data_IF_952809504861
#
_entry.id   IF_952809504861
#
_cell.length_a   1.000
_cell.length_b   1.000
_cell.length_c   1.000
_cell.angle_alpha   90.00
_cell.angle_beta   90.00
_cell.angle_gamma   90.00
#
_symmetry.space_group_name_H-M   'P 1'
#
loop_
_entity.id
_entity.type
_entity.pdbx_description
1 polymer ?
#
# COMPACT_ATOMS: atom_id res chain seq x y z
N UNK A 1 2.34 -32.51 10.96
CA UNK A 1 1.44 -32.81 10.50
C UNK A 1 0.51 -31.68 11.00
N UNK A 2 -0.35 -30.56 10.23
CA UNK A 2 -1.96 -30.01 10.35
C UNK A 2 -2.16 -29.04 9.06
N UNK A 3 -3.15 -29.29 8.18
CA UNK A 3 -3.69 -28.78 7.04
C UNK A 3 -4.04 -27.30 6.94
N UNK A 4 -4.23 -26.57 5.47
CA UNK A 4 -4.85 -27.56 4.33
C UNK A 4 -5.13 -26.34 3.24
N UNK A 5 -5.14 -26.46 2.03
CA UNK A 5 -5.76 -25.95 0.94
C UNK A 5 -7.24 -25.74 0.82
N UNK A 6 -8.19 -26.65 1.41
CA UNK A 6 -9.73 -26.49 0.75
C UNK A 6 -9.96 -27.25 2.17
N UNK A 7 -11.77 -27.39 2.68
CA UNK A 7 -12.70 -27.26 3.71
C UNK A 7 -13.71 -27.90 2.54
N UNK A 8 -14.31 -28.91 3.12
CA UNK A 8 -15.43 -29.56 2.72
C UNK A 8 -16.28 -30.85 3.47
N UNK A 9 -17.13 -31.49 3.09
CA UNK A 9 -17.96 -32.32 4.00
C UNK A 9 -19.06 -31.79 5.25
N UNK A 10 -19.73 -32.62 5.82
CA UNK A 10 -20.43 -32.43 6.59
C UNK A 10 -20.22 -31.65 7.89
N UNK A 11 -19.98 -30.28 8.80
CA UNK A 11 -19.31 -29.85 9.50
C UNK A 11 -18.02 -29.41 9.38
N UNK A 12 -17.48 -29.24 8.01
CA UNK A 12 -16.37 -28.32 7.46
C UNK A 12 -14.57 -28.86 8.33
N UNK A 13 -14.72 -29.76 8.61
CA UNK A 13 -13.85 -30.37 9.58
C UNK A 13 -11.99 -30.63 8.58
N UNK A 14 -12.58 -30.83 7.08
CA UNK A 14 -11.86 -31.56 6.64
C UNK A 14 -10.83 -30.60 5.97
N UNK A 15 -9.47 -30.84 5.83
CA UNK A 15 -8.53 -30.28 5.50
C UNK A 15 -7.68 -30.93 4.05
N UNK A 16 -7.85 -30.31 2.94
CA UNK A 16 -7.16 -30.54 1.53
C UNK A 16 -6.02 -30.03 0.72
N UNK A 17 -4.83 -30.30 1.03
CA UNK A 17 -3.62 -30.35 -0.18
C UNK A 17 -3.84 -29.62 -1.45
N UNK A 18 -4.58 -29.04 -2.28
CA UNK A 18 -4.92 -28.67 -3.21
C UNK A 18 -4.04 -27.33 -4.20
N UNK A 19 -3.77 -26.09 -3.49
CA UNK A 19 -3.67 -25.21 -4.52
C UNK A 19 -1.94 -25.34 -4.55
N UNK A 20 -0.80 -24.68 -4.79
CA UNK A 20 0.27 -25.38 -5.23
C UNK A 20 1.11 -24.31 -5.96
N UNK A 21 2.25 -23.37 -5.75
CA UNK A 21 3.32 -22.71 -6.91
C UNK A 21 4.41 -23.91 -7.06
N UNK A 22 4.51 -24.17 -8.33
CA UNK A 22 4.88 -24.83 -9.06
C UNK A 22 6.26 -24.23 -9.32
N UNK A 23 7.91 -24.04 -9.16
CA UNK A 23 8.89 -23.68 -9.51
C UNK A 23 10.19 -24.31 -9.58
N UNK A 24 10.96 -24.12 -10.88
CA UNK A 24 12.26 -24.64 -11.19
C UNK A 24 13.41 -24.16 -10.58
N UNK A 25 14.58 -24.82 -10.99
CA UNK A 25 15.77 -24.61 -10.06
C UNK A 25 16.16 -23.84 -9.98
N UNK A 26 16.30 -22.93 -11.13
CA UNK A 26 16.85 -21.78 -11.48
C UNK A 26 16.15 -20.78 -11.05
N UNK A 27 14.27 -20.81 -10.67
CA UNK A 27 13.82 -19.98 -9.50
C UNK A 27 14.17 -19.59 -8.61
N UNK A 28 14.38 -20.99 -8.17
CA UNK A 28 14.61 -21.40 -6.52
C UNK A 28 15.83 -20.90 -6.02
N UNK A 29 17.15 -20.92 -7.03
CA UNK A 29 18.01 -20.50 -6.96
C UNK A 29 18.33 -18.95 -6.59
N UNK A 30 17.37 -18.33 -7.90
CA UNK A 30 16.84 -16.81 -7.81
C UNK A 30 16.26 -16.32 -6.60
N UNK A 31 15.49 -16.67 -5.96
CA UNK A 31 14.91 -16.75 -5.08
C UNK A 31 14.66 -17.27 -3.75
N UNK A 32 16.30 -17.61 -3.27
CA UNK A 32 16.16 -18.69 -2.06
C UNK A 32 15.55 -18.28 -0.95
N UNK A 33 15.36 -16.67 -0.53
CA UNK A 33 14.20 -16.54 0.24
C UNK A 33 12.78 -16.51 -0.10
N UNK A 34 12.01 -17.02 -1.14
CA UNK A 34 11.07 -17.36 -1.10
C UNK A 34 9.72 -18.14 -0.24
N UNK A 35 8.92 -17.54 0.42
CA UNK A 35 7.73 -18.10 1.39
C UNK A 35 6.91 -18.13 0.97
N UNK A 36 6.23 -19.47 1.37
CA UNK A 36 4.17 -19.61 0.77
C UNK A 36 3.73 -19.08 2.14
N UNK A 37 2.92 -18.00 1.86
CA UNK A 37 1.86 -17.27 2.91
C UNK A 37 0.58 -18.10 2.79
N UNK A 38 -0.16 -18.54 3.99
CA UNK A 38 -1.66 -18.50 3.45
C UNK A 38 -2.68 -17.46 4.09
N UNK A 39 -3.43 -17.16 3.54
CA UNK A 39 -4.14 -15.73 3.77
C UNK A 39 -5.37 -16.06 4.41
N UNK A 40 -6.24 -15.00 5.11
CA UNK A 40 -7.56 -15.56 5.20
C UNK A 40 -8.69 -15.10 4.04
N UNK A 41 -9.95 -16.34 4.41
CA UNK A 41 -10.93 -16.99 3.96
C UNK A 41 -12.25 -16.31 4.11
N UNK A 42 -12.54 -14.94 4.18
CA UNK A 42 -13.68 -14.51 4.23
C UNK A 42 -15.07 -15.11 3.84
N UNK A 43 -14.99 -15.34 2.44
CA UNK A 43 -15.87 -15.63 2.05
C UNK A 43 -15.89 -16.73 0.95
N UNK A 44 -14.74 -17.63 0.89
CA UNK A 44 -14.25 -18.62 0.24
C UNK A 44 -14.25 -19.91 1.08
N UNK A 45 -14.52 -21.43 0.55
CA UNK A 45 -13.79 -22.78 0.97
C UNK A 45 -12.16 -22.52 0.63
N UNK A 46 -11.85 -22.21 -0.37
CA UNK A 46 -10.56 -22.02 -0.40
C UNK A 46 -9.58 -21.18 -0.01
N UNK A 47 -8.61 -21.31 0.61
CA UNK A 47 -7.38 -20.96 1.49
C UNK A 47 -6.75 -19.84 0.20
N UNK A 48 -6.99 -18.90 -0.34
CA UNK A 48 -5.49 -18.00 -1.13
C UNK A 48 -4.40 -18.14 -0.60
N UNK A 49 -3.52 -19.36 -1.76
CA UNK A 49 -1.73 -19.22 -1.14
C UNK A 49 -1.31 -17.67 -1.86
N UNK A 50 -0.45 -17.95 -1.14
CA UNK A 50 0.63 -15.97 -1.48
C UNK A 50 1.98 -16.59 -1.60
N UNK A 51 2.93 -16.68 -3.00
CA UNK A 51 3.94 -16.22 -2.60
C UNK A 51 5.11 -15.14 -2.76
N UNK A 52 5.56 -14.71 -1.51
CA UNK A 52 6.66 -14.01 -1.33
C UNK A 52 7.97 -14.24 -1.74
N UNK A 53 8.42 -13.35 -2.71
CA UNK A 53 9.98 -13.93 -3.33
C UNK A 53 10.99 -13.75 -2.48
N UNK A 54 10.71 -13.21 -1.34
CA UNK A 54 12.00 -12.85 -0.94
C UNK A 54 12.57 -11.08 -1.55
N UNK A 55 12.26 -10.03 -0.80
CA UNK A 55 12.88 -8.97 -0.75
C UNK A 55 13.59 -8.92 -1.64
N UNK A 56 13.65 -8.49 -2.83
CA UNK A 56 14.81 -7.84 -3.15
C UNK A 56 15.40 -6.33 -2.28
N UNK A 57 16.49 -6.55 -2.02
CA UNK A 57 17.03 -5.21 -1.15
C UNK A 57 16.89 -4.41 -1.96
N UNK A 58 16.26 -3.47 -2.19
CA UNK A 58 16.54 -1.95 -2.93
C UNK A 58 16.93 -1.16 -2.08
N UNK A 59 17.98 -0.66 -2.76
CA UNK A 59 18.29 0.87 -1.96
C UNK A 59 17.47 1.80 -1.39
N UNK A 60 17.46 2.87 -1.11
CA UNK A 60 16.83 4.32 -0.35
C UNK A 60 15.33 4.50 -0.86
N UNK A 61 14.44 3.77 -1.13
CA UNK A 61 12.99 4.17 -1.98
C UNK A 61 13.33 5.47 -1.95
N UNK A 62 12.67 6.25 -3.32
CA UNK A 62 13.26 7.25 -4.21
C UNK A 62 11.99 8.17 -3.10
N UNK A 63 11.81 9.39 -3.13
CA UNK A 63 10.73 10.30 -2.69
C UNK A 63 9.83 10.62 -3.91
N UNK A 64 8.89 10.48 -3.59
CA UNK A 64 7.50 10.46 -4.79
C UNK A 64 6.48 11.42 -3.94
N UNK A 65 6.05 12.35 -4.77
CA UNK A 65 4.97 13.39 -4.46
C UNK A 65 3.64 12.25 -3.93
N UNK A 66 2.95 12.50 -2.98
CA UNK A 66 1.56 11.35 -2.84
C UNK A 66 0.36 12.22 -3.11
N UNK A 67 -0.04 11.63 -4.44
CA UNK A 67 -2.12 12.75 -4.74
C UNK A 67 -2.50 12.98 -3.65
N UNK A 68 -2.94 11.93 -2.72
CA UNK A 68 -3.48 11.98 -1.33
C UNK A 68 -3.59 13.42 -0.55
N UNK A 69 -2.02 13.72 -0.37
CA UNK A 69 -1.79 14.83 0.39
C UNK A 69 -2.34 16.14 -0.34
N UNK A 70 -2.75 15.83 -1.41
CA UNK A 70 -4.05 17.07 -1.61
C UNK A 70 -4.98 17.17 -1.33
N UNK A 71 -5.32 16.10 -0.97
CA UNK A 71 -6.91 16.10 0.23
C UNK A 71 -6.69 16.58 1.09
N UNK A 72 -5.82 16.83 1.91
CA UNK A 72 -5.67 17.95 3.61
C UNK A 72 -6.27 19.43 2.98
N UNK A 73 -7.43 19.28 3.87
CA UNK A 73 -7.55 20.65 4.46
C UNK A 73 -6.31 21.55 4.41
N UNK A 74 -5.80 23.13 3.63
CA UNK A 74 -4.76 24.04 3.81
C UNK A 74 -3.75 23.51 3.49
N UNK A 75 -3.56 22.06 2.88
CA UNK A 75 -2.24 21.90 1.76
C UNK A 75 -1.87 22.69 1.34
N UNK A 76 -2.77 23.42 0.25
CA UNK A 76 -1.36 24.67 -0.36
C UNK A 76 -1.01 26.07 -0.23
N UNK A 77 -1.68 26.46 0.88
CA UNK A 77 -1.32 27.47 2.05
C UNK A 77 -0.20 26.68 2.62
N UNK A 78 -0.16 25.89 3.64
CA UNK A 78 0.64 24.85 4.31
C UNK A 78 2.15 24.78 3.32
N UNK A 79 1.59 24.32 1.73
CA UNK A 79 2.94 24.14 0.85
C UNK A 79 3.71 25.74 0.35
N UNK A 80 2.78 26.67 0.57
CA UNK A 80 3.59 28.21 0.13
C UNK A 80 4.19 28.63 1.59
N UNK A 81 3.84 28.52 2.47
CA UNK A 81 4.42 29.08 3.55
C UNK A 81 5.73 27.99 3.46
N UNK A 82 5.86 26.68 3.36
CA UNK A 82 7.55 26.54 3.26
C UNK A 82 8.24 26.62 2.45
N UNK A 83 7.55 27.00 1.25
CA UNK A 83 8.02 27.35 -0.14
C UNK A 83 8.33 28.38 0.02
N UNK A 84 7.77 29.53 1.04
CA UNK A 84 8.13 31.28 0.97
C UNK A 84 9.96 30.92 2.59
N UNK A 85 9.38 29.83 3.42
CA UNK A 85 10.43 29.89 4.62
C UNK A 85 11.99 29.47 4.11
N UNK A 86 11.62 28.53 3.30
CA UNK A 86 13.43 28.38 2.80
C UNK A 86 13.93 29.30 1.80
N UNK A 87 15.19 30.25 2.26
CA UNK A 87 15.71 31.06 2.03
C UNK A 87 17.03 30.34 1.14
N UNK A 88 17.22 30.77 -0.01
CA UNK A 88 18.99 30.24 -0.55
C UNK A 88 19.01 31.02 -1.38
N UNK A 89 20.65 31.31 -1.71
CA UNK A 89 21.18 31.95 -2.32
C UNK A 89 22.18 30.78 -3.25
N UNK A 90 22.66 31.80 -4.42
CA UNK A 90 23.53 30.79 -5.72
C UNK A 90 22.93 31.42 -7.10
N UNK A 91 23.14 30.31 -8.03
CA UNK A 91 22.67 30.48 -9.35
C UNK A 91 21.21 30.28 -9.07
N UNK A 92 20.19 30.56 -10.22
CA UNK A 92 18.48 30.17 -10.12
C UNK A 92 17.83 28.98 -10.06
N UNK A 93 19.60 27.74 -10.93
CA UNK A 93 19.15 26.34 -10.50
C UNK A 93 19.59 25.61 -9.36
N UNK A 94 20.38 26.63 -8.73
CA UNK A 94 20.60 25.84 -7.10
C UNK A 94 19.65 25.97 -6.20
N UNK A 95 19.07 27.63 -6.09
CA UNK A 95 17.94 27.76 -5.74
C UNK A 95 17.07 26.58 -5.42
N UNK A 96 16.17 26.41 -6.87
CA UNK A 96 15.47 25.73 -7.18
C UNK A 96 15.69 24.13 -6.64
N UNK A 97 16.64 23.74 -6.79
CA UNK A 97 16.85 22.44 -6.51
C UNK A 97 17.17 22.78 -5.09
N UNK A 98 17.80 23.68 -3.81
CA UNK A 98 17.59 23.29 -2.72
C UNK A 98 16.48 23.69 -1.70
N UNK A 99 15.50 24.69 -2.55
CA UNK A 99 13.54 24.45 -2.52
C UNK A 99 13.39 23.01 -2.32
N UNK A 100 13.60 22.28 -3.29
CA UNK A 100 12.80 21.05 -3.72
C UNK A 100 13.36 19.85 -2.43
N UNK A 101 14.79 20.37 -2.53
CA UNK A 101 14.99 19.44 -1.03
C UNK A 101 14.31 19.97 0.36
N UNK A 102 14.46 20.84 0.14
CA UNK A 102 13.63 21.49 1.60
C UNK A 102 12.27 20.60 1.73
N UNK A 103 11.38 21.64 0.57
CA UNK A 103 10.42 20.98 0.47
C UNK A 103 10.24 19.22 1.03
N UNK A 104 10.67 18.52 0.03
CA UNK A 104 10.98 16.89 0.21
C UNK A 104 11.37 16.61 1.76
N UNK A 105 11.60 17.71 2.52
CA UNK A 105 12.39 16.93 4.09
C UNK A 105 11.03 17.29 4.51
N UNK A 106 10.10 18.58 4.77
CA UNK A 106 8.82 18.94 5.55
C UNK A 106 7.35 17.98 4.56
N UNK A 107 8.01 17.72 3.42
CA UNK A 107 6.19 17.29 2.71
C UNK A 107 6.74 15.31 3.75
N UNK A 108 8.19 14.99 3.84
CA UNK A 108 8.35 13.47 4.61
C UNK A 108 7.72 13.92 5.60
N UNK A 109 8.14 14.59 6.81
CA UNK A 109 8.10 15.06 8.09
C UNK A 109 6.69 15.07 8.12
N UNK A 110 5.98 15.75 7.71
CA UNK A 110 4.55 16.15 7.16
C UNK A 110 3.16 14.28 7.27
N UNK A 111 3.99 13.74 6.59
CA UNK A 111 3.08 12.57 5.87
C UNK A 111 3.31 12.09 7.21
N UNK A 112 4.42 11.43 7.80
CA UNK A 112 4.66 10.45 8.92
C UNK A 112 3.29 10.80 10.10
N UNK A 113 3.36 12.11 10.26
CA UNK A 113 2.43 12.68 11.21
C UNK A 113 1.32 12.74 11.16
N UNK A 114 0.52 13.37 9.85
CA UNK A 114 -0.57 13.33 9.37
C UNK A 114 -1.25 12.55 9.03
N UNK A 115 -0.33 11.36 7.75
CA UNK A 115 -1.14 10.13 7.54
C UNK A 115 -0.62 9.01 7.79
N UNK A 116 1.04 8.92 8.16
CA UNK A 116 1.28 7.76 8.59
C UNK A 116 1.55 6.30 7.75
N UNK A 117 0.88 5.61 8.03
CA UNK A 117 0.40 4.07 6.73
C UNK A 117 -0.96 4.43 6.96
N UNK A 118 -1.04 5.00 5.82
CA UNK A 118 -2.57 5.03 5.38
C UNK A 118 -3.34 3.71 5.77
N UNK A 119 -3.05 2.57 5.30
CA UNK A 119 -3.95 0.96 5.04
C UNK A 119 -4.23 0.69 6.65
N UNK A 120 -2.75 1.38 7.26
CA UNK A 120 -2.88 1.00 9.10
C UNK A 120 -3.92 1.55 9.83
N UNK A 121 -4.06 2.95 9.45
CA UNK A 121 -5.06 3.66 9.94
C UNK A 121 -6.42 3.27 9.04
N UNK A 122 -6.67 3.10 8.24
CA UNK A 122 -8.07 2.46 7.55
C UNK A 122 -8.41 0.85 8.73
N UNK A 123 -7.33 0.27 9.02
CA UNK A 123 -7.61 -1.12 9.61
C UNK A 123 -8.32 -0.65 10.88
N UNK A 124 -7.42 0.57 11.35
CA UNK A 124 -7.93 0.72 12.37
C UNK A 124 -9.46 1.24 12.84
N UNK A 125 -9.91 2.23 11.81
CA UNK A 125 -11.15 2.82 11.43
C UNK A 125 -11.90 1.46 11.56
N UNK A 126 -11.89 0.94 10.56
CA UNK A 126 -12.58 -0.42 10.65
C UNK A 126 -12.79 -1.03 11.64
N UNK A 127 -11.64 -1.39 12.41
CA UNK A 127 -12.09 -2.46 13.62
C UNK A 127 -12.66 -1.61 14.84
N UNK A 128 -12.49 0.09 14.68
CA UNK A 128 -13.72 0.85 15.95
C UNK A 128 -14.62 0.74 14.96
N UNK A 129 -15.50 0.84 14.20
CA UNK A 129 -16.30 0.25 13.08
C UNK A 129 -17.24 -1.07 13.90
N UNK A 130 -16.27 -1.77 13.40
CA UNK A 130 -16.71 -3.27 13.57
C UNK A 130 -17.03 -3.68 15.71
N UNK A 131 -16.32 -2.78 16.01
CA UNK A 131 -16.66 -3.00 17.96
C UNK A 131 -18.38 -1.91 18.19
N UNK A 132 -18.40 -1.03 17.31
CA UNK A 132 -19.33 0.14 17.49
C UNK A 132 -20.33 -0.87 16.85
N UNK A 133 -20.80 -1.54 15.80
CA UNK A 133 -21.98 -2.77 15.61
C UNK A 133 -21.81 -3.93 15.96
N UNK A 134 -20.53 -4.18 16.86
CA UNK A 134 -21.04 -5.30 18.04
C UNK A 134 -21.81 -4.83 19.51
N UNK A 135 -21.49 -3.89 20.44
CA UNK A 135 -22.12 -3.09 20.34
C UNK A 135 -23.24 -2.91 20.32
N UNK A 136 -23.97 -2.07 19.59
CA UNK A 136 -25.32 -1.85 18.84
C UNK A 136 -26.23 -2.96 19.17
N UNK A 137 -25.64 -4.44 18.50
CA UNK A 137 -25.98 -5.65 18.65
C UNK A 137 -26.60 -5.82 19.94
N UNK A 138 -25.96 -5.29 21.11
CA UNK A 138 -25.97 -6.30 22.39
C UNK A 138 -26.89 -5.02 23.43
N UNK A 139 -26.54 -3.66 23.12
CA UNK A 139 -27.14 -2.94 23.82
C UNK A 139 -27.56 -1.71 22.64
N UNK A 140 -28.30 -0.73 23.37
CA UNK A 140 -28.91 0.99 22.59
C UNK A 140 -28.10 1.41 23.11
N UNK A 141 -27.30 2.09 22.14
CA UNK A 141 -26.07 3.01 22.38
C UNK A 141 -27.05 4.48 22.30
N UNK A 142 -25.85 5.21 23.14
CA UNK A 142 -25.98 6.53 23.98
C UNK A 142 -26.03 7.65 22.23
N UNK A 143 -26.42 8.80 22.78
CA UNK A 143 -26.15 9.52 21.83
C UNK A 143 -24.21 9.74 21.66
N UNK A 144 -23.48 10.18 22.52
CA UNK A 144 -22.04 10.18 22.64
C UNK A 144 -21.53 9.24 21.97
N UNK A 145 -22.44 8.02 22.03
CA UNK A 145 -21.44 6.53 21.38
C UNK A 145 -22.22 6.09 20.02
N UNK A 146 -22.98 7.21 19.25
CA UNK A 146 -23.62 7.19 18.11
C UNK A 146 -22.90 8.39 17.33
N UNK A 147 -22.32 9.41 18.30
CA UNK A 147 -21.46 10.26 17.40
C UNK A 147 -20.11 9.72 17.23
N UNK A 148 -19.34 8.95 18.45
CA UNK A 148 -18.57 8.06 17.77
C UNK A 148 -18.26 7.28 17.01
N UNK A 149 -19.49 6.16 16.96
CA UNK A 149 -19.41 5.45 15.46
C UNK A 149 -19.44 6.30 14.16
N UNK A 150 -20.48 7.74 14.46
CA UNK A 150 -20.10 8.56 13.01
C UNK A 150 -19.18 8.73 12.70
N UNK A 151 -18.21 9.83 13.75
CA UNK A 151 -16.67 9.71 13.57
C UNK A 151 -15.96 8.46 13.02
N UNK A 152 -15.94 7.44 13.01
CA UNK A 152 -15.43 5.91 12.78
C UNK A 152 -15.79 5.52 11.70
N UNK A 153 -16.77 6.09 11.22
CA UNK A 153 -17.51 5.47 10.16
C UNK A 153 -17.00 6.90 8.84
N UNK A 154 -16.69 8.03 9.30
CA UNK A 154 -16.00 9.06 8.38
C UNK A 154 -14.36 9.32 8.21
N UNK A 155 -14.20 8.56 9.12
CA UNK A 155 -12.87 8.59 9.56
C UNK A 155 -12.34 7.12 8.28
N UNK A 156 -13.05 6.26 8.24
CA UNK A 156 -13.11 4.84 7.88
C UNK A 156 -12.91 5.40 6.44
N UNK A 157 -14.09 6.53 5.83
CA UNK A 157 -14.63 6.41 4.37
C UNK A 157 -13.25 7.88 3.72
N UNK A 158 -12.54 8.53 4.87
CA UNK A 158 -11.49 9.36 4.48
C UNK A 158 -10.19 8.36 4.13
N UNK A 159 -9.96 7.55 4.71
CA UNK A 159 -8.92 6.61 4.61
C UNK A 159 -8.91 6.01 3.30
N UNK A 160 -10.42 5.46 3.43
CA UNK A 160 -10.34 4.51 1.85
C UNK A 160 -10.31 5.33 0.70
N UNK A 161 -10.40 6.51 0.99
CA UNK A 161 -10.48 7.67 0.02
C UNK A 161 -9.29 7.80 -0.41
N UNK A 162 -8.21 8.19 0.55
CA UNK A 162 -6.86 8.50 0.25
C UNK A 162 -6.17 7.26 -0.05
N UNK A 163 -6.53 6.03 0.21
CA UNK A 163 -6.13 4.39 -0.50
C UNK A 163 -5.88 4.57 -2.11
N UNK A 164 -7.13 4.55 -2.05
CA UNK A 164 -7.73 4.65 -3.59
C UNK A 164 -6.66 5.45 -4.52
N UNK A 165 -6.95 6.73 -4.23
CA UNK A 165 -5.60 7.84 -4.54
C UNK A 165 -4.36 7.23 -5.05
N UNK A 166 -3.96 7.04 -3.85
CA UNK A 166 -2.77 6.28 -3.86
C UNK A 166 -2.16 5.26 -4.68
N UNK A 167 -3.17 4.33 -4.77
CA UNK A 167 -3.01 3.23 -5.51
C UNK A 167 -3.45 3.74 -7.17
N UNK A 168 -4.38 4.81 -7.47
CA UNK A 168 -4.76 5.28 -8.82
C UNK A 168 -3.26 6.41 -9.30
N UNK A 169 -2.32 6.88 -8.29
CA UNK A 169 -1.65 7.16 -8.87
C UNK A 169 -0.14 6.40 -9.03
N UNK A 170 -0.22 5.23 -8.31
CA UNK A 170 1.00 4.14 -8.42
C UNK A 170 0.59 3.28 -9.55
N UNK A 171 -0.33 3.61 -9.94
CA UNK A 171 -1.05 2.27 -11.26
C UNK A 171 -0.95 3.06 -12.92
N UNK A 172 -0.72 4.14 -12.13
CA UNK A 172 -0.45 5.50 -13.58
C UNK A 172 -1.37 5.30 -14.90
N UNK A 173 -2.52 4.57 -13.99
CA UNK A 173 -4.08 4.63 -15.49
C UNK A 173 -4.39 5.85 -15.50
N UNK A 174 -4.54 6.46 -16.25
CA UNK A 174 -5.66 8.35 -17.08
C UNK A 174 -6.89 7.46 -17.11
N UNK A 175 -7.28 6.14 -17.37
CA UNK A 175 -8.28 5.88 -18.15
C UNK A 175 -9.30 5.65 -17.42
N UNK A 176 -9.08 5.95 -16.15
CA UNK A 176 -10.28 5.74 -15.20
C UNK A 176 -11.43 6.90 -15.24
N UNK A 177 -12.12 7.33 -16.05
CA UNK A 177 -13.06 8.65 -16.52
C UNK A 177 -14.67 7.58 -16.72
N UNK A 178 -14.91 6.20 -16.98
CA UNK A 178 -15.75 5.39 -16.29
C UNK A 178 -15.45 4.22 -15.75
N UNK A 179 -16.71 4.27 -14.55
CA UNK A 179 -15.95 3.58 -12.82
C UNK A 179 -16.40 2.32 -13.10
N UNK A 180 -14.95 1.60 -12.41
CA UNK A 180 -15.63 0.67 -11.39
C UNK A 180 -14.36 0.94 -10.20
N UNK A 181 -15.31 0.45 -8.21
CA UNK A 181 -13.91 0.34 -7.70
C UNK A 181 -13.58 -0.85 -7.16
N UNK A 182 -12.35 -0.73 -7.89
CA UNK A 182 -11.69 -2.42 -8.51
C UNK A 182 -10.12 -2.15 -8.01
N UNK A 183 -10.23 -2.08 -6.46
CA UNK A 183 -8.74 -1.51 -5.90
C UNK A 183 -7.68 -2.81 -6.08
N UNK A 184 -8.52 -4.15 -6.59
CA UNK A 184 -7.66 -5.54 -7.27
C UNK A 184 -6.90 -5.49 -8.72
N UNK A 185 -7.76 -4.49 -9.51
CA UNK A 185 -7.62 -4.09 -10.67
C UNK A 185 -5.82 -3.20 -10.39
N UNK A 186 -6.09 -2.48 -9.81
CA UNK A 186 -5.12 -1.55 -9.49
C UNK A 186 -3.85 -2.16 -8.37
N UNK A 187 -3.92 -3.10 -8.09
CA UNK A 187 -2.72 -3.55 -7.62
C UNK A 187 -1.94 -4.84 -8.05
N UNK A 188 -2.72 -5.18 -9.09
CA UNK A 188 -2.40 -5.89 -10.36
C UNK A 188 -1.30 -5.09 -11.34
N UNK A 189 -1.69 -4.44 -11.74
CA UNK A 189 -1.47 -3.32 -12.62
C UNK A 189 0.11 -2.50 -12.18
N UNK A 190 0.04 -1.79 -10.82
CA UNK A 190 1.12 -1.61 -10.09
C UNK A 190 2.52 -2.40 -10.02
N UNK A 191 1.97 -3.89 -9.96
CA UNK A 191 2.85 -4.73 -10.02
C UNK A 191 2.95 -4.95 -11.07
N UNK A 192 2.43 -4.81 -12.22
CA UNK A 192 3.06 -5.40 -13.89
C UNK A 192 4.48 -3.88 -13.99
N UNK A 193 3.78 -3.15 -13.88
CA UNK A 193 4.50 -1.91 -13.93
C UNK A 193 5.88 -2.31 -13.15
N UNK A 194 5.94 -2.22 -11.95
CA UNK A 194 6.83 -2.76 -10.57
C UNK A 194 8.20 -3.91 -11.54
N UNK A 195 7.53 -4.66 -12.16
CA UNK A 195 8.05 -5.81 -13.11
C UNK A 195 8.66 -5.49 -14.52
N UNK A 196 8.09 -4.67 -15.14
CA UNK A 196 8.68 -3.70 -16.46
C UNK A 196 9.51 -2.45 -15.84
N UNK A 197 9.92 -2.36 -14.76
CA UNK A 197 10.58 -0.83 -14.48
C UNK A 197 11.98 -1.21 -13.65
N UNK A 198 12.16 -3.09 -13.69
CA UNK A 198 12.89 -3.90 -12.96
C UNK A 198 14.27 -3.58 -14.03
N UNK A 199 14.93 -3.54 -13.56
CA UNK A 199 16.27 -3.58 -14.45
C UNK A 199 17.35 -4.87 -13.80
N UNK A 200 17.04 -6.10 -14.35
CA UNK A 200 17.63 -7.03 -13.63
C UNK A 200 19.22 -7.22 -13.54
N UNK A 201 19.77 -6.61 -14.92
CA UNK A 201 20.97 -6.88 -15.15
C UNK A 201 21.39 -5.38 -16.63
N UNK A 202 22.12 -4.93 -16.31
CA UNK A 202 22.59 -3.48 -17.68
C UNK A 202 23.86 -4.73 -18.05
N UNK A 203 23.54 -4.38 -19.37
CA UNK A 203 25.71 -4.66 -20.49
C UNK A 203 26.20 -3.83 -21.01
N UNK A 204 27.44 -4.04 -20.57
CA UNK A 204 28.64 -2.58 -20.90
C UNK A 204 29.66 -3.22 -21.34
N UNK A 205 29.95 -2.91 -22.79
CA UNK A 205 30.81 -3.48 -23.64
C UNK A 205 31.19 -5.04 -24.03
N UNK A 206 29.72 -5.39 -23.87
CA UNK A 206 29.50 -6.96 -24.12
C UNK A 206 29.64 -7.73 -22.81
N UNK A 207 29.96 -7.57 -21.63
CA UNK A 207 29.65 -7.86 -20.31
C UNK A 207 28.66 -7.79 -19.61
N UNK A 208 27.90 -8.47 -19.07
CA UNK A 208 27.10 -8.31 -18.22
C UNK A 208 27.62 -8.12 -16.81
N UNK A 209 27.14 -6.89 -16.54
CA UNK A 209 27.43 -6.28 -14.70
C UNK A 209 25.91 -6.70 -14.12
N UNK A 210 26.09 -7.77 -13.44
CA UNK A 210 25.25 -7.85 -12.32
C UNK A 210 25.50 -7.27 -10.86
N UNK A 211 24.98 -6.49 -10.17
CA UNK A 211 25.45 -5.65 -9.24
C UNK A 211 25.96 -7.06 -7.90
N UNK A 212 27.47 -7.30 -8.07
CA UNK A 212 27.85 -7.64 -6.83
C UNK A 212 27.61 -6.51 -5.13
N UNK A 213 27.06 -7.44 -4.31
CA UNK A 213 26.80 -6.48 -3.06
C UNK A 213 27.67 -5.14 -2.51
#
# INVERSE_FOLDING_TARGET
MVGGPWTGGTDNQSFSRLDRFLVNEEWDSHFGDARQFLLPRPVSDHFSILMDGGGLRRGPTPFRFENMWLKAEGVKDLLKLWWEEGSFSGSASFILAEKLKFMKVKLKEWNRISFGRVEYRKNMALEQMEYWDAKEKTNRLSLEELEARNEAKEEYKKWVLLEEITWRQKSREVWLKEGDRNTDFFHKMANAHRRRNNVDRIKINGAWLTEEK
#
